data_IF_568981829837
#
_entry.id   IF_568981829837
#
_cell.length_a   1.000
_cell.length_b   1.000
_cell.length_c   1.000
_cell.angle_alpha   90.00
_cell.angle_beta   90.00
_cell.angle_gamma   90.00
#
_symmetry.space_group_name_H-M   'P 1'
#
loop_
_entity.id
_entity.type
_entity.pdbx_description
1 polymer ?
#
# COMPACT_ATOMS: atom_id res chain seq x y z
N UNK A 1 -37.84 12.94 -4.89
CA UNK A 1 -37.04 12.95 -6.35
C UNK A 1 -35.37 12.39 -5.96
N UNK A 2 -35.19 11.63 -6.86
CA UNK A 2 -33.56 10.97 -7.00
C UNK A 2 -32.81 12.21 -7.07
N UNK A 3 -31.83 12.16 -6.08
CA UNK A 3 -30.85 13.38 -6.27
C UNK A 3 -29.84 12.87 -7.28
N UNK A 4 -29.32 13.85 -7.77
CA UNK A 4 -28.52 13.68 -8.83
C UNK A 4 -27.34 13.83 -8.78
N UNK A 5 -26.76 13.33 -9.84
CA UNK A 5 -25.20 11.44 -9.65
C UNK A 5 -24.04 12.68 -9.33
N UNK A 6 -23.42 12.37 -8.56
CA UNK A 6 -22.11 13.20 -8.07
C UNK A 6 -21.40 13.32 -9.51
N UNK A 7 -21.01 14.26 -9.47
CA UNK A 7 -19.64 14.98 -10.56
C UNK A 7 -18.70 13.85 -10.40
N UNK A 8 -18.18 13.04 -11.90
CA UNK A 8 -17.19 12.30 -12.06
C UNK A 8 -15.49 12.77 -11.60
N UNK A 9 -14.65 12.39 -10.33
CA UNK A 9 -14.05 12.93 -10.79
C UNK A 9 -12.39 12.75 -11.72
N UNK A 10 -11.59 13.96 -10.90
CA UNK A 10 -11.12 15.08 -11.92
C UNK A 10 -9.91 13.53 -12.27
N UNK A 11 -9.84 13.93 -13.29
CA UNK A 11 -8.52 12.90 -14.12
C UNK A 11 -7.00 13.27 -13.50
N UNK A 12 -5.64 12.44 -14.11
CA UNK A 12 -5.15 11.97 -12.89
C UNK A 12 -4.24 13.19 -13.51
N UNK A 13 -2.83 13.41 -12.91
CA UNK A 13 -1.88 14.53 -13.26
C UNK A 13 -0.70 13.62 -13.99
N UNK A 14 -0.31 14.03 -15.19
CA UNK A 14 -0.17 13.91 -15.93
C UNK A 14 1.91 13.68 -15.61
N UNK A 15 2.86 12.68 -16.01
CA UNK A 15 3.95 12.39 -15.40
C UNK A 15 4.68 13.55 -15.92
N UNK A 16 6.14 13.63 -14.86
CA UNK A 16 6.96 14.81 -15.12
C UNK A 16 8.06 13.90 -16.56
N UNK A 17 8.46 15.10 -17.53
CA UNK A 17 9.41 15.02 -18.90
C UNK A 17 10.39 14.43 -18.05
N UNK A 18 10.91 13.32 -19.22
CA UNK A 18 12.48 13.05 -18.89
C UNK A 18 13.33 13.83 -18.77
N UNK A 19 14.50 13.87 -18.62
CA UNK A 19 15.65 14.38 -18.73
C UNK A 19 16.48 14.61 -19.87
N UNK A 20 16.90 15.24 -20.57
CA UNK A 20 17.44 15.89 -21.71
C UNK A 20 18.46 15.05 -21.43
N UNK A 21 19.26 14.17 -22.71
CA UNK A 21 20.55 13.28 -23.35
C UNK A 21 21.76 13.98 -22.89
N UNK A 22 22.81 13.05 -22.93
CA UNK A 22 23.85 13.98 -22.82
C UNK A 22 24.64 14.39 -24.40
N UNK A 23 25.08 15.58 -24.50
CA UNK A 23 25.99 16.23 -25.43
C UNK A 23 26.67 15.34 -26.74
N UNK A 24 26.39 15.02 -27.27
CA UNK A 24 27.01 13.71 -28.90
C UNK A 24 28.22 14.79 -28.97
N UNK A 25 29.43 13.72 -28.76
CA UNK A 25 30.94 13.41 -28.97
C UNK A 25 31.38 14.78 -30.46
N UNK A 26 32.20 15.75 -29.64
CA UNK A 26 33.13 16.40 -30.87
C UNK A 26 33.39 15.57 -32.11
N UNK A 27 33.40 16.49 -33.56
CA UNK A 27 33.50 15.57 -34.67
C UNK A 27 35.02 15.50 -34.63
N UNK A 28 35.32 14.41 -35.71
CA UNK A 28 36.57 14.25 -35.96
C UNK A 28 37.64 15.52 -37.18
N UNK A 29 38.93 15.61 -36.96
CA UNK A 29 39.32 16.67 -37.52
C UNK A 29 39.60 16.14 -38.94
N UNK A 30 38.79 17.19 -39.98
CA UNK A 30 39.01 17.66 -41.62
C UNK A 30 40.65 16.75 -42.03
N UNK A 31 40.79 16.17 -43.34
CA UNK A 31 42.06 15.52 -43.55
C UNK A 31 42.96 17.00 -44.27
N UNK A 32 44.04 17.26 -44.40
CA UNK A 32 45.03 18.32 -44.58
C UNK A 32 44.65 18.25 -46.44
N UNK A 33 45.00 19.28 -46.67
CA UNK A 33 44.44 19.47 -47.89
C UNK A 33 45.84 19.15 -48.84
N UNK A 34 45.34 18.32 -50.25
CA UNK A 34 46.43 18.16 -50.88
C UNK A 34 47.85 19.33 -51.26
N UNK A 35 49.12 18.73 -51.01
CA UNK A 35 50.36 19.47 -51.80
C UNK A 35 50.34 20.04 -52.76
N UNK A 36 50.24 21.35 -53.31
CA UNK A 36 50.39 21.67 -54.39
C UNK A 36 51.16 21.24 -55.53
N UNK A 37 51.22 21.13 -56.66
CA UNK A 37 52.02 20.92 -57.92
C UNK A 37 53.13 21.80 -57.83
N UNK A 38 54.35 21.00 -57.71
CA UNK A 38 55.52 21.84 -57.75
C UNK A 38 55.99 22.25 -59.10
N UNK A 39 55.99 24.06 -59.54
CA UNK A 39 56.42 24.10 -60.45
C UNK A 39 57.89 25.28 -60.35
N UNK A 40 58.60 24.95 -61.80
CA UNK A 40 60.15 25.48 -61.15
C UNK A 40 59.86 27.28 -61.33
N UNK A 41 60.41 27.88 -60.30
CA UNK A 41 61.44 29.09 -60.46
C UNK A 41 60.46 30.38 -60.32
N UNK A 42 60.98 31.10 -59.34
CA UNK A 42 60.76 32.56 -59.14
C UNK A 42 59.43 32.80 -58.66
N UNK A 43 59.03 34.02 -57.53
CA UNK A 43 58.42 34.70 -56.82
C UNK A 43 57.48 33.62 -56.11
N UNK A 44 58.11 33.46 -54.69
CA UNK A 44 57.32 33.07 -53.74
C UNK A 44 55.73 33.55 -53.45
N UNK A 45 54.74 33.32 -54.22
CA UNK A 45 53.56 33.26 -53.98
C UNK A 45 52.87 33.24 -52.34
N UNK A 46 52.30 34.02 -51.89
CA UNK A 46 51.43 34.14 -50.41
C UNK A 46 50.89 32.69 -50.01
N UNK A 47 50.99 32.05 -48.79
CA UNK A 47 50.35 30.82 -49.27
C UNK A 47 48.94 30.91 -49.21
N UNK A 48 48.57 30.24 -49.73
CA UNK A 48 46.74 29.80 -50.08
C UNK A 48 46.07 30.09 -48.85
N UNK A 49 45.03 30.56 -48.82
CA UNK A 49 43.72 31.33 -47.53
C UNK A 49 43.73 29.57 -47.57
N UNK A 50 43.31 29.64 -46.34
CA UNK A 50 43.21 28.68 -45.12
C UNK A 50 42.13 27.87 -45.93
N UNK A 51 41.66 26.39 -45.55
CA UNK A 51 40.34 25.73 -46.53
C UNK A 51 38.84 26.08 -45.28
N UNK A 52 37.83 26.19 -45.44
CA UNK A 52 36.72 26.44 -44.88
C UNK A 52 36.50 24.89 -43.83
N UNK A 53 35.92 25.49 -42.58
CA UNK A 53 35.78 24.26 -41.54
C UNK A 53 34.76 23.02 -42.14
N UNK A 54 35.20 21.95 -42.10
CA UNK A 54 34.40 21.12 -42.51
C UNK A 54 32.98 21.02 -42.39
N UNK A 55 32.09 20.55 -42.42
CA UNK A 55 30.45 20.76 -42.39
C UNK A 55 30.03 19.96 -40.88
N UNK A 56 29.22 20.61 -40.22
CA UNK A 56 28.48 19.64 -39.15
C UNK A 56 28.50 17.91 -38.92
N UNK A 57 28.83 17.29 -38.24
CA UNK A 57 28.51 15.74 -37.85
C UNK A 57 27.08 15.87 -37.68
N UNK A 58 26.42 14.67 -38.72
CA UNK A 58 25.27 14.38 -38.06
C UNK A 58 24.70 14.29 -36.49
N UNK A 59 23.65 14.55 -36.22
CA UNK A 59 22.84 14.73 -35.18
C UNK A 59 23.16 13.10 -34.65
N UNK A 60 23.66 12.42 -33.56
CA UNK A 60 23.26 10.81 -33.05
C UNK A 60 22.33 10.45 -33.15
N UNK A 61 21.80 9.13 -33.04
CA UNK A 61 20.94 8.43 -33.12
C UNK A 61 20.08 8.54 -31.64
N UNK A 62 18.55 8.77 -31.90
CA UNK A 62 17.62 9.32 -30.42
C UNK A 62 18.26 7.58 -29.37
N UNK A 63 18.07 7.98 -28.45
CA UNK A 63 18.40 7.23 -27.31
C UNK A 63 17.05 6.28 -27.28
N UNK A 64 17.10 4.56 -27.00
CA UNK A 64 16.29 3.97 -26.46
C UNK A 64 15.53 4.54 -25.85
N UNK A 65 13.99 4.00 -26.33
CA UNK A 65 13.10 4.19 -24.59
C UNK A 65 13.63 3.95 -23.53
N UNK A 66 13.40 4.71 -22.34
CA UNK A 66 13.61 3.83 -20.71
C UNK A 66 12.62 2.59 -20.66
N UNK A 67 12.80 1.96 -19.85
CA UNK A 67 11.83 0.75 -19.56
C UNK A 67 10.68 1.54 -18.83
N UNK A 68 9.59 0.67 -19.24
CA UNK A 68 8.12 1.10 -18.30
C UNK A 68 8.14 0.98 -17.39
N UNK A 69 7.69 2.10 -16.60
CA UNK A 69 7.59 2.44 -15.20
C UNK A 69 6.59 1.11 -14.45
N UNK A 70 7.39 0.70 -13.85
CA UNK A 70 6.19 -0.84 -13.04
C UNK A 70 5.02 0.03 -12.56
N UNK A 71 4.13 -0.25 -12.92
CA UNK A 71 2.46 -0.09 -12.16
C UNK A 71 2.46 -0.48 -10.44
N UNK A 72 2.86 0.44 -9.59
CA UNK A 72 3.09 -0.08 -8.54
C UNK A 72 1.37 0.25 -7.80
N UNK A 73 1.03 -1.47 -7.99
CA UNK A 73 -0.40 -1.14 -7.56
C UNK A 73 -0.27 -1.30 -5.94
N UNK A 74 -1.22 -0.20 -5.16
CA UNK A 74 -1.13 0.08 -4.18
C UNK A 74 -1.49 -1.24 -3.19
N UNK A 75 -0.06 -1.83 -1.87
CA UNK A 75 -0.23 -2.61 -1.32
C UNK A 75 -1.99 -2.66 -0.86
N UNK A 76 -2.71 -4.23 -0.68
CA UNK A 76 -4.26 -4.08 -0.43
C UNK A 76 -3.96 -5.10 1.31
N UNK A 77 -5.13 -5.00 2.30
CA UNK A 77 -4.75 -6.17 3.26
C UNK A 77 -6.04 -5.35 3.66
N UNK A 78 -7.17 -6.64 3.88
CA UNK A 78 -8.31 -6.31 4.15
C UNK A 78 -9.21 -7.58 4.66
N UNK A 79 -10.02 -7.82 5.77
CA UNK A 79 -10.63 -8.70 6.19
C UNK A 79 -11.73 -8.13 6.74
N UNK A 80 -12.90 -8.55 6.60
CA UNK A 80 -13.99 -9.06 7.94
C UNK A 80 -14.38 -10.51 7.95
N UNK A 81 -14.86 -10.60 9.25
CA UNK A 81 -15.34 -11.95 9.57
C UNK A 81 -16.48 -11.96 10.75
N UNK A 82 -17.43 -12.89 10.42
CA UNK A 82 -18.73 -12.81 11.88
C UNK A 82 -18.03 -14.43 12.72
N UNK A 83 -18.98 -13.96 13.71
CA UNK A 83 -19.18 -15.77 14.72
C UNK A 83 -20.27 -16.40 14.21
N UNK A 84 -20.15 -17.90 14.18
CA UNK A 84 -21.27 -18.65 14.14
C UNK A 84 -21.53 -18.70 15.49
N UNK A 85 -23.35 -18.99 15.10
CA UNK A 85 -24.38 -19.34 16.05
C UNK A 85 -23.41 -20.40 17.22
N UNK A 86 -23.00 -20.00 19.00
CA UNK A 86 -22.60 -21.21 19.96
C UNK A 86 -23.12 -21.09 20.59
N UNK A 87 -23.64 -22.15 21.78
CA UNK A 87 -23.60 -22.16 22.88
C UNK A 87 -22.84 -22.92 23.66
N UNK A 88 -21.47 -23.19 23.17
CA UNK A 88 -20.10 -23.30 24.33
C UNK A 88 -19.97 -21.70 24.43
N UNK A 89 -19.48 -21.08 25.87
CA UNK A 89 -19.18 -20.13 25.92
C UNK A 89 -17.35 -19.89 25.41
N UNK A 90 -17.69 -18.72 24.85
CA UNK A 90 -16.12 -18.42 24.20
C UNK A 90 -14.72 -18.80 25.23
N UNK A 91 -13.87 -19.12 24.48
CA UNK A 91 -12.79 -19.40 25.73
C UNK A 91 -11.93 -17.51 26.06
N UNK A 92 -12.12 -17.75 27.43
CA UNK A 92 -11.39 -16.78 28.36
C UNK A 92 -10.06 -16.82 28.06
N UNK A 93 -9.16 -15.84 27.90
CA UNK A 93 -7.35 -16.14 27.79
C UNK A 93 -7.03 -16.80 26.76
N UNK A 94 -7.73 -16.47 25.48
CA UNK A 94 -7.60 -17.04 23.95
C UNK A 94 -8.00 -15.92 23.17
N UNK A 95 -7.40 -15.86 21.38
CA UNK A 95 -8.15 -15.41 20.77
C UNK A 95 -9.80 -15.64 20.44
N UNK A 96 -10.62 -14.89 20.25
CA UNK A 96 -12.26 -15.12 19.92
C UNK A 96 -11.73 -15.77 18.14
N UNK A 97 -12.01 -16.67 18.02
CA UNK A 97 -12.34 -17.03 16.09
C UNK A 97 -13.97 -16.46 16.01
N UNK A 98 -13.56 -15.61 14.82
CA UNK A 98 -14.88 -15.48 14.05
C UNK A 98 -14.60 -15.75 13.11
N UNK A 99 -15.09 -17.18 12.54
CA UNK A 99 -15.03 -18.14 12.11
C UNK A 99 -15.97 -18.26 10.50
N UNK A 100 -16.58 -17.10 10.76
CA UNK A 100 -17.44 -16.83 9.34
C UNK A 100 -17.09 -16.10 8.53
N UNK A 101 -15.94 -16.23 7.38
CA UNK A 101 -15.69 -15.03 6.60
C UNK A 101 -16.46 -14.12 5.43
N UNK A 102 -16.45 -13.41 5.63
CA UNK A 102 -17.27 -12.40 4.78
C UNK A 102 -16.36 -11.73 3.69
N UNK A 103 -15.36 -11.55 3.75
CA UNK A 103 -14.04 -11.48 3.15
C UNK A 103 -12.61 -11.21 3.26
N UNK A 104 -11.63 -11.79 2.98
CA UNK A 104 -10.25 -12.29 3.53
C UNK A 104 -9.44 -12.89 1.99
N UNK A 105 -9.89 -11.82 0.52
CA UNK A 105 -8.74 -12.03 -0.30
C UNK A 105 -7.50 -12.11 -0.60
N UNK A 106 -6.62 -11.44 0.89
CA UNK A 106 -5.29 -11.63 0.67
C UNK A 106 -5.06 -12.82 2.12
N UNK A 107 -5.87 -13.26 2.40
CA UNK A 107 -5.44 -14.48 3.32
C UNK A 107 -4.77 -13.92 4.76
N UNK A 108 -4.82 -12.61 5.10
CA UNK A 108 -4.20 -12.20 6.41
C UNK A 108 -4.88 -12.49 7.58
N UNK A 109 -6.16 -13.00 7.25
CA UNK A 109 -7.00 -13.33 8.38
C UNK A 109 -6.70 -14.91 8.18
N UNK A 110 -6.80 -14.99 10.00
CA UNK A 110 -7.09 -16.60 9.82
C UNK A 110 -8.28 -17.31 11.49
N UNK A 111 -9.15 -17.62 10.07
CA UNK A 111 -10.43 -17.77 10.75
C UNK A 111 -10.41 -19.06 12.02
N UNK A 112 -9.32 -19.80 11.52
CA UNK A 112 -9.39 -21.24 12.57
C UNK A 112 -8.61 -20.32 14.24
N UNK A 113 -7.93 -19.23 13.95
CA UNK A 113 -7.24 -19.29 15.08
C UNK A 113 -7.65 -17.70 15.85
N UNK A 114 -8.13 -17.48 15.21
CA UNK A 114 -9.24 -15.48 15.04
C UNK A 114 -8.66 -14.32 14.98
N UNK A 115 -7.02 -14.84 14.27
CA UNK A 115 -6.01 -14.04 14.15
C UNK A 115 -5.38 -13.12 12.83
N UNK A 116 -5.53 -11.77 12.62
CA UNK A 116 -5.06 -10.97 11.58
C UNK A 116 -3.31 -10.76 11.68
N UNK A 117 -2.72 -11.17 10.91
CA UNK A 117 -1.14 -11.41 10.46
C UNK A 117 -0.65 -9.80 9.44
N UNK A 118 -0.32 -9.07 9.94
CA UNK A 118 0.15 -8.44 8.84
C UNK A 118 1.17 -8.76 7.88
N UNK A 119 1.06 -8.24 7.04
CA UNK A 119 2.08 -8.51 5.74
C UNK A 119 2.70 -7.21 5.17
N UNK A 120 2.00 -6.45 5.00
CA UNK A 120 2.41 -4.86 4.92
C UNK A 120 2.54 -3.83 5.58
N UNK A 121 3.61 -3.44 6.16
CA UNK A 121 3.84 -2.31 7.32
C UNK A 121 2.53 -0.89 6.93
N UNK A 122 2.34 -0.32 7.81
CA UNK A 122 1.54 0.94 8.07
C UNK A 122 0.34 0.82 9.43
N UNK A 123 -0.50 2.07 8.45
CA UNK A 123 -1.71 2.04 9.70
C UNK A 123 -2.82 1.31 9.54
N UNK A 124 -3.31 0.54 10.10
CA UNK A 124 -4.78 -0.43 10.41
C UNK A 124 -5.49 0.27 11.14
N UNK A 125 -6.76 0.39 10.27
CA UNK A 125 -8.15 0.31 11.30
C UNK A 125 -8.75 -0.89 11.69
N UNK A 126 -8.72 -1.31 12.61
CA UNK A 126 -9.90 -2.44 13.65
C UNK A 126 -11.21 -1.96 14.16
N UNK A 127 -12.28 -2.46 13.93
CA UNK A 127 -13.57 -2.45 14.66
C UNK A 127 -14.18 -3.92 14.85
N UNK A 128 -14.79 -3.76 15.77
CA UNK A 128 -15.59 -4.75 16.04
C UNK A 128 -17.00 -4.88 16.68
N UNK A 129 -17.86 -5.06 15.86
CA UNK A 129 -19.24 -5.20 16.09
C UNK A 129 -20.21 -6.13 16.86
N UNK A 130 -20.64 -6.10 17.91
CA UNK A 130 -20.45 -7.04 18.93
C UNK A 130 -22.23 -7.35 19.35
N UNK A 131 -22.86 -8.18 19.35
CA UNK A 131 -23.97 -8.52 19.94
C UNK A 131 -23.63 -8.91 21.36
N UNK A 132 -24.64 -8.45 22.64
CA UNK A 132 -24.22 -8.70 23.91
C UNK A 132 -25.81 -9.21 24.25
N UNK A 133 -25.36 -10.50 24.94
CA UNK A 133 -26.56 -11.14 25.37
C UNK A 133 -26.21 -12.15 26.21
N UNK A 134 -26.84 -12.36 27.28
CA UNK A 134 -27.05 -13.52 28.61
C UNK A 134 -26.07 -13.30 29.78
N UNK A 135 -24.94 -12.38 29.24
CA UNK A 135 -23.96 -11.68 30.10
C UNK A 135 -23.55 -10.67 29.54
N UNK A 136 -22.90 -9.52 30.46
CA UNK A 136 -21.87 -8.30 30.28
C UNK A 136 -21.18 -8.92 29.10
N UNK A 137 -20.23 -8.26 28.54
CA UNK A 137 -19.32 -8.32 27.30
C UNK A 137 -17.95 -7.29 27.88
N UNK A 138 -16.87 -8.14 28.13
CA UNK A 138 -15.80 -6.99 27.43
C UNK A 138 -15.20 -7.76 26.70
N UNK A 139 -13.85 -6.87 25.73
CA UNK A 139 -13.06 -7.39 24.89
C UNK A 139 -11.93 -6.38 24.90
N UNK A 140 -10.83 -6.94 24.48
CA UNK A 140 -9.86 -6.01 24.35
C UNK A 140 -9.15 -6.39 22.58
N UNK A 141 -9.56 -5.16 22.07
CA UNK A 141 -8.38 -5.41 20.80
C UNK A 141 -6.59 -5.31 21.16
N UNK A 142 -6.19 -6.24 20.83
CA UNK A 142 -5.07 -6.96 21.32
C UNK A 142 -3.70 -6.91 19.88
N UNK A 143 -2.88 -6.43 20.19
CA UNK A 143 -1.26 -6.57 19.58
C UNK A 143 -0.48 -7.76 20.20
N UNK A 144 -0.02 -8.58 19.95
CA UNK A 144 1.14 -8.94 20.21
C UNK A 144 1.20 -9.35 21.63
N UNK A 145 -0.36 -9.75 22.16
CA UNK A 145 0.07 -10.11 23.61
C UNK A 145 -0.72 -8.67 23.98
N UNK A 146 -0.43 -7.81 23.48
CA UNK A 146 -0.95 -5.98 24.86
C UNK A 146 -2.22 -5.71 24.09
N UNK A 147 -2.69 -5.20 25.24
CA UNK A 147 -4.00 -4.12 24.71
C UNK A 147 -3.89 -3.29 24.09
N UNK A 148 -4.29 -2.91 22.95
CA UNK A 148 -4.76 -1.70 22.47
C UNK A 148 -5.77 -0.78 23.06
N UNK A 149 -6.93 -1.25 22.98
CA UNK A 149 -8.14 -0.71 23.57
C UNK A 149 -9.06 -1.64 24.04
N UNK A 150 -9.55 -1.65 24.95
CA UNK A 150 -10.57 -2.40 25.83
C UNK A 150 -12.03 -1.60 26.06
N UNK A 151 -12.94 -2.33 25.77
CA UNK A 151 -14.15 -2.07 25.36
C UNK A 151 -15.05 -3.20 26.41
N UNK A 152 -16.33 -2.12 27.12
CA UNK A 152 -17.33 -3.05 27.83
C UNK A 152 -18.38 -2.59 27.53
N UNK A 153 -19.52 -3.27 27.46
CA UNK A 153 -21.33 -3.11 27.66
C UNK A 153 -21.66 -4.11 28.42
N UNK A 154 -22.61 -2.99 29.87
CA UNK A 154 -22.77 -4.07 30.76
C UNK A 154 -24.79 -4.59 30.19
N UNK A 155 -24.86 -5.98 30.53
CA UNK A 155 -26.15 -6.30 30.72
C UNK A 155 -27.02 -6.64 30.91
N UNK A 156 -27.95 -6.17 31.72
CA UNK A 156 -28.84 -5.82 32.78
C UNK A 156 -30.11 -7.26 33.18
N UNK A 157 -29.59 -8.14 32.63
CA UNK A 157 -30.88 -9.50 32.12
C UNK A 157 -31.89 -8.92 31.29
N UNK A 158 -31.68 -8.31 30.73
CA UNK A 158 -32.64 -8.03 29.30
C UNK A 158 -33.06 -9.24 28.83
N UNK A 159 -34.49 -9.10 28.25
CA UNK A 159 -35.27 -10.15 27.47
C UNK A 159 -34.57 -10.43 25.81
N UNK A 160 -33.98 -9.29 25.53
CA UNK A 160 -33.19 -9.11 24.57
C UNK A 160 -31.78 -8.55 24.08
N UNK A 161 -30.70 -9.10 23.03
CA UNK A 161 -29.42 -8.76 23.29
C UNK A 161 -29.88 -7.01 23.04
N UNK A 162 -28.43 -6.40 23.88
CA UNK A 162 -27.89 -5.26 23.67
C UNK A 162 -26.53 -5.28 22.91
N UNK A 163 -25.95 -4.08 22.37
CA UNK A 163 -24.67 -4.01 21.24
C UNK A 163 -23.35 -3.50 22.12
N UNK A 164 -22.00 -3.53 21.71
CA UNK A 164 -20.92 -3.16 21.69
C UNK A 164 -20.19 -3.10 20.25
N UNK A 165 -20.15 -1.62 20.20
CA UNK A 165 -18.36 -1.53 19.47
C UNK A 165 -17.11 -1.01 19.82
N UNK A 166 -16.36 -1.20 19.49
CA UNK A 166 -14.90 -0.97 19.38
C UNK A 166 -14.50 -0.73 18.59
N UNK A 167 -13.26 0.46 18.24
CA UNK A 167 -11.97 -0.04 17.23
C UNK A 167 -11.18 0.82 17.43
N UNK A 168 -10.35 1.30 16.57
CA UNK A 168 -9.00 1.46 17.18
C UNK A 168 -7.91 1.43 15.69
N UNK A 169 -7.25 2.34 15.49
CA UNK A 169 -6.07 2.57 14.47
C UNK A 169 -4.61 2.06 15.33
N UNK A 170 -3.64 1.16 14.39
CA UNK A 170 -2.87 0.57 15.01
C UNK A 170 -1.94 0.92 13.61
N UNK A 171 -0.52 0.67 14.27
CA UNK A 171 0.63 0.69 13.64
C UNK A 171 1.04 -0.67 13.36
N UNK A 172 1.15 -1.16 12.26
CA UNK A 172 1.82 -2.06 12.30
C UNK A 172 2.65 -2.93 11.31
N UNK A 173 3.62 -3.34 11.97
CA UNK A 173 5.00 -3.95 11.15
C UNK A 173 4.64 -5.64 10.61
N UNK A 174 5.60 -5.71 9.67
CA UNK A 174 5.43 -7.29 8.80
C UNK A 174 5.31 -8.33 9.97
N UNK A 175 4.34 -9.32 10.32
CA UNK A 175 4.29 -9.97 11.11
C UNK A 175 3.61 -9.95 12.51
N UNK A 176 3.49 -8.67 13.30
CA UNK A 176 2.65 -8.41 13.79
C UNK A 176 1.35 -8.84 14.19
N UNK A 177 0.26 -9.39 15.29
CA UNK A 177 -0.44 -10.12 14.98
C UNK A 177 -1.60 -8.92 15.85
N UNK A 178 -3.03 -9.43 15.38
CA UNK A 178 -3.74 -8.45 15.87
C UNK A 178 -5.21 -9.67 15.97
N UNK A 179 -5.69 -9.25 17.04
CA UNK A 179 -6.86 -10.34 17.49
C UNK A 179 -8.01 -9.70 18.66
N UNK A 180 -9.16 -10.37 18.45
CA UNK A 180 -9.99 -10.00 19.93
C UNK A 180 -9.67 -11.02 21.01
N UNK A 181 -9.52 -10.51 21.88
CA UNK A 181 -9.50 -11.36 23.43
C UNK A 181 -11.04 -11.03 24.15
N UNK A 182 -11.33 -11.69 25.18
CA UNK A 182 -11.96 -11.48 26.68
C UNK A 182 -10.89 -11.02 27.28
N UNK A 183 -10.84 -9.81 27.91
CA UNK A 183 -9.61 -10.07 29.19
C UNK A 183 -10.32 -10.43 30.70
N UNK A 184 -11.18 -10.33 30.74
CA UNK A 184 -12.34 -10.20 31.98
C UNK A 184 -13.02 -11.82 31.88
N UNK A 185 -13.12 -12.62 32.71
CA UNK A 185 -13.36 -14.21 32.74
C UNK A 185 -15.01 -14.41 32.52
N UNK A 186 -15.44 -13.19 33.47
CA UNK A 186 -17.12 -13.47 33.33
C UNK A 186 -17.57 -12.48 32.56
N UNK A 187 -17.09 -11.60 31.71
CA UNK A 187 -17.52 -11.06 30.51
C UNK A 187 -17.22 -11.25 29.45
N UNK A 188 -18.18 -12.46 29.44
CA UNK A 188 -17.95 -13.49 27.66
C UNK A 188 -19.56 -13.38 26.91
N UNK A 189 -20.03 -12.09 27.25
CA UNK A 189 -21.25 -12.15 26.83
C UNK A 189 -21.64 -11.77 25.21
N UNK A 190 -20.78 -11.97 24.48
CA UNK A 190 -20.79 -12.23 22.74
C UNK A 190 -21.50 -12.87 22.79
N UNK A 191 -22.06 -12.95 21.78
CA UNK A 191 -23.73 -13.36 21.03
C UNK A 191 -23.49 -13.19 19.49
N UNK A 192 -24.52 -14.30 19.00
CA UNK A 192 -24.93 -14.25 17.34
C UNK A 192 -25.87 -15.25 17.85
N UNK A 193 -26.62 -15.09 16.17
CA UNK A 193 -27.81 -15.49 16.00
C UNK A 193 -28.67 -15.65 14.52
N UNK A 194 -29.77 -16.08 14.19
CA UNK A 194 -30.27 -16.45 13.33
C UNK A 194 -30.54 -14.56 12.36
N UNK A 195 -30.44 -13.65 13.39
CA UNK A 195 -30.96 -12.35 12.99
C UNK A 195 -29.89 -11.09 13.97
N UNK A 196 -28.68 -11.37 14.51
CA UNK A 196 -28.28 -10.85 14.79
C UNK A 196 -26.50 -11.54 14.76
N UNK A 197 -25.55 -10.69 14.56
CA UNK A 197 -24.44 -10.78 14.57
C UNK A 197 -23.35 -10.49 15.26
N UNK A 198 -22.17 -10.91 15.50
CA UNK A 198 -21.35 -10.35 16.03
C UNK A 198 -19.45 -10.36 14.91
N UNK A 199 -19.51 -9.28 14.72
CA UNK A 199 -18.22 -8.66 13.09
C UNK A 199 -16.74 -8.21 13.95
N UNK A 200 -15.68 -8.52 13.03
CA UNK A 200 -14.77 -8.59 13.10
C UNK A 200 -13.90 -8.02 12.06
N UNK A 201 -13.67 -6.45 11.51
CA UNK A 201 -12.99 -6.26 10.32
C UNK A 201 -11.77 -5.57 10.50
N UNK A 202 -10.71 -5.47 9.82
CA UNK A 202 -9.79 -4.94 9.51
C UNK A 202 -9.08 -4.53 8.51
N UNK A 203 -8.47 -3.20 8.27
CA UNK A 203 -8.15 -3.00 6.72
C UNK A 203 -6.76 -1.93 7.22
N UNK A 204 -5.87 -1.82 5.82
CA UNK A 204 -5.03 -0.72 5.54
C UNK A 204 -5.52 0.11 5.24
N UNK A 205 -5.05 1.15 6.04
CA UNK A 205 -5.44 2.74 5.47
C UNK A 205 -4.47 3.25 4.63
N UNK A 206 -2.94 3.10 5.19
CA UNK A 206 -2.02 3.72 4.32
C UNK A 206 -0.77 2.73 5.03
N UNK A 207 -0.09 2.51 3.59
CA UNK A 207 1.22 2.22 3.60
C UNK A 207 2.27 2.82 4.01
N UNK A 208 3.30 2.28 4.87
CA UNK A 208 4.74 2.75 4.94
C UNK A 208 6.22 2.67 4.04
N UNK A 209 5.72 2.02 2.85
CA UNK A 209 6.66 1.41 2.35
C UNK A 209 7.60 2.58 1.37
N UNK A 210 6.89 3.56 1.71
CA UNK A 210 7.51 4.84 0.63
C UNK A 210 8.68 5.47 1.55
N UNK A 211 8.94 4.84 2.90
CA UNK A 211 10.36 5.22 3.74
C UNK A 211 11.72 3.92 3.43
N UNK A 212 11.44 3.02 2.33
CA UNK A 212 12.23 2.42 2.14
C UNK A 212 13.67 3.10 1.89
N UNK A 213 14.83 2.77 2.25
CA UNK A 213 16.00 3.45 2.49
C UNK A 213 16.95 3.67 1.41
N UNK A 214 16.26 2.69 0.14
CA UNK A 214 16.92 2.86 -1.30
C UNK A 214 16.70 4.39 -2.06
N UNK A 215 15.30 4.74 -1.51
CA UNK A 215 15.14 6.43 -2.12
C UNK A 215 15.17 7.64 -1.58
N UNK A 216 15.57 7.50 -0.62
CA UNK A 216 15.92 9.01 0.27
C UNK A 216 17.01 9.43 0.28
#
# INVERSE_FOLDING_TARGET
TPGPHGSQGLPGRDGRDGRDGAPGAPGEKGEGGRPGKKRLRWEAGLPGPRGEPGPRGEAGPVGAAGPAGECSVPPRSAFSAKRSESRVPPPSDAPLPFDRVLVNEQGHYDAVTGKFTCQVPGVYYFAVHATVYRASLQFDLVKNGESIASFFQFFGGWPKPASLSGGAMVRLEPKDQVWVQVGVGDYIGIYASIKTDSTFSGFLVYSDWHNSPVFA
#
